data_IF_550221229365
#
_entry.id   IF_550221229365
#
_cell.length_a   1.000
_cell.length_b   1.000
_cell.length_c   1.000
_cell.angle_alpha   90.00
_cell.angle_beta   90.00
_cell.angle_gamma   90.00
#
_symmetry.space_group_name_H-M   'P 1'
#
loop_
_entity.id
_entity.type
_entity.pdbx_description
1 polymer ?
#
# COMPACT_ATOMS: atom_id res chain seq x y z
N UNK A 1 15.07 -3.38 -1.17
CA UNK A 1 14.83 -2.33 -0.73
C UNK A 1 14.18 -2.55 0.91
N UNK A 2 14.37 -2.12 2.36
CA UNK A 2 13.56 -2.12 3.40
C UNK A 2 13.06 -0.61 3.79
N UNK A 3 11.37 -1.10 3.56
CA UNK A 3 10.35 0.09 3.92
C UNK A 3 10.00 -0.40 5.51
N UNK A 4 10.31 0.70 6.13
CA UNK A 4 9.52 0.33 7.28
C UNK A 4 8.38 0.85 7.74
N UNK A 5 7.01 0.27 8.21
CA UNK A 5 5.93 0.57 8.35
C UNK A 5 5.32 0.80 9.61
N UNK A 6 5.11 2.05 10.24
CA UNK A 6 4.60 2.13 11.54
C UNK A 6 3.19 1.94 11.28
N UNK A 7 2.25 1.52 12.57
CA UNK A 7 0.92 1.04 13.23
C UNK A 7 1.02 1.16 14.17
N UNK A 8 -0.15 2.09 14.34
CA UNK A 8 -0.26 2.89 15.92
C UNK A 8 0.90 3.08 16.37
N UNK A 9 1.54 2.08 17.71
CA UNK A 9 2.62 2.12 18.49
C UNK A 9 3.58 1.41 17.78
N UNK A 10 3.40 0.20 16.93
CA UNK A 10 4.09 -0.33 16.96
C UNK A 10 5.17 -0.42 15.35
N UNK A 11 6.23 -0.63 15.09
CA UNK A 11 7.13 -0.40 13.97
C UNK A 11 7.45 -1.58 13.54
N UNK A 12 7.47 -2.23 11.94
CA UNK A 12 8.31 -3.23 11.43
C UNK A 12 8.93 -2.95 10.41
N UNK A 13 10.05 -3.59 9.79
CA UNK A 13 10.86 -3.82 8.95
C UNK A 13 10.22 -4.62 7.18
N UNK A 14 9.63 -4.71 5.91
CA UNK A 14 9.52 -5.35 4.90
C UNK A 14 10.75 -5.01 4.12
N UNK A 15 10.96 -6.39 4.61
CA UNK A 15 11.88 -6.40 2.88
C UNK A 15 11.42 -6.37 1.56
N UNK A 16 11.36 -5.92 0.88
CA UNK A 16 11.01 -6.12 -0.33
C UNK A 16 12.29 -6.27 -1.51
N UNK A 17 12.25 -7.33 -1.96
CA UNK A 17 13.44 -7.42 -3.47
C UNK A 17 13.17 -6.73 -4.10
N UNK A 18 14.49 -5.96 -5.03
CA UNK A 18 14.45 -5.59 -6.41
C UNK A 18 13.87 -6.54 -7.41
N UNK A 19 14.59 -7.68 -7.29
CA UNK A 19 13.55 -8.54 -8.31
C UNK A 19 12.43 -9.13 -8.41
N UNK A 20 11.62 -8.68 -7.03
CA UNK A 20 10.80 -9.01 -6.54
C UNK A 20 9.71 -7.69 -7.57
N UNK A 21 9.94 -6.21 -7.45
CA UNK A 21 9.35 -5.12 -7.85
C UNK A 21 9.40 -5.17 -9.32
N UNK A 22 10.47 -5.95 -9.63
CA UNK A 22 10.65 -6.05 -11.46
C UNK A 22 9.45 -7.23 -11.90
N UNK A 23 9.62 -8.02 -11.55
CA UNK A 23 8.46 -9.49 -11.49
C UNK A 23 7.58 -9.08 -11.26
N UNK A 24 6.92 -8.31 -10.54
CA UNK A 24 5.59 -7.89 -9.90
C UNK A 24 4.48 -6.94 -10.82
N UNK A 25 5.32 -6.08 -11.57
CA UNK A 25 5.48 -4.98 -12.38
C UNK A 25 3.64 -4.94 -13.09
N UNK A 26 3.57 -6.29 -13.87
CA UNK A 26 2.04 -6.52 -14.72
C UNK A 26 1.49 -6.81 -13.54
N UNK A 27 1.23 -7.02 -12.23
CA UNK A 27 0.71 -7.30 -11.26
C UNK A 27 0.08 -5.92 -10.59
N UNK A 28 0.92 -4.88 -10.98
CA UNK A 28 0.60 -3.78 -10.07
C UNK A 28 0.09 -2.83 -11.17
N UNK A 29 0.43 -3.21 -12.88
CA UNK A 29 -0.38 -2.23 -13.86
C UNK A 29 -1.42 -2.55 -13.70
N UNK A 30 -2.02 -3.90 -13.81
CA UNK A 30 -2.90 -4.75 -13.15
C UNK A 30 -4.34 -4.14 -11.82
N UNK A 31 -3.47 -4.08 -10.97
CA UNK A 31 -4.51 -3.31 -9.70
C UNK A 31 -4.57 -1.77 -10.10
N UNK A 32 -3.68 -0.68 -10.76
CA UNK A 32 -3.81 0.55 -11.15
C UNK A 32 -5.25 0.66 -12.21
N UNK A 33 -5.39 -0.48 -13.10
CA UNK A 33 -6.31 -0.21 -13.92
C UNK A 33 -8.04 -0.64 -13.31
N UNK A 34 -7.68 -1.54 -12.15
CA UNK A 34 -8.75 -1.84 -12.04
C UNK A 34 -9.13 -0.56 -10.92
N UNK A 35 -8.24 0.00 -10.05
CA UNK A 35 -8.58 1.20 -9.12
C UNK A 35 -9.51 2.55 -10.31
N UNK A 36 -8.87 2.78 -11.05
CA UNK A 36 -9.02 3.62 -12.17
C UNK A 36 -10.83 4.05 -12.65
N UNK A 37 -11.37 2.43 -12.29
CA UNK A 37 -12.63 2.00 -12.02
C UNK A 37 -13.35 2.33 -11.22
N UNK A 38 -12.72 3.05 -9.96
CA UNK A 38 -12.98 4.07 -8.49
C UNK A 38 -12.72 2.75 -7.68
N UNK A 39 -12.58 3.73 -6.26
CA UNK A 39 -12.62 2.69 -5.05
C UNK A 39 -13.20 3.40 -4.09
N UNK A 40 -13.06 2.74 -3.11
CA UNK A 40 -13.66 3.15 -1.48
C UNK A 40 -12.34 3.68 -0.94
N UNK A 41 -12.20 4.86 -0.50
CA UNK A 41 -11.28 5.33 0.79
C UNK A 41 -11.94 5.86 1.64
N UNK A 42 -11.62 4.67 2.85
CA UNK A 42 -12.35 5.29 4.06
C UNK A 42 -13.83 5.51 3.67
N UNK A 43 -14.91 6.30 4.23
CA UNK A 43 -16.59 6.30 3.35
C UNK A 43 -16.69 7.33 2.55
N UNK A 44 -15.85 7.22 1.29
CA UNK A 44 -15.68 8.13 0.01
C UNK A 44 -15.72 7.17 -0.33
N UNK A 45 -16.38 7.36 -1.63
CA UNK A 45 -15.76 6.56 -3.17
C UNK A 45 -15.14 7.50 -4.31
N UNK A 46 -14.14 7.47 -4.66
CA UNK A 46 -13.39 8.59 -5.59
C UNK A 46 -13.76 7.36 -6.77
N UNK A 47 -13.95 7.80 -8.13
CA UNK A 47 -14.16 7.50 -9.30
C UNK A 47 -13.03 7.03 -10.00
N UNK A 48 -12.09 8.23 -9.68
CA UNK A 48 -10.57 8.20 -10.76
C UNK A 48 -9.87 8.99 -9.62
N UNK A 49 -9.04 7.34 -8.92
CA UNK A 49 -8.36 7.99 -7.39
C UNK A 49 -6.89 8.33 -8.40
N UNK A 50 -6.26 9.52 -7.71
CA UNK A 50 -4.62 9.86 -7.95
C UNK A 50 -4.06 8.91 -7.20
N UNK A 51 -2.71 8.51 -7.71
CA UNK A 51 -1.66 7.69 -7.27
C UNK A 51 -1.68 7.83 -5.85
N UNK A 52 -1.83 8.63 -5.05
CA UNK A 52 -1.15 9.15 -3.57
C UNK A 52 -2.39 8.20 -3.28
N UNK A 53 -4.10 8.35 -3.39
CA UNK A 53 -5.35 7.90 -3.03
C UNK A 53 -5.04 6.46 -3.42
N UNK A 54 -4.63 5.86 -4.43
CA UNK A 54 -4.23 4.40 -4.42
C UNK A 54 -3.40 3.71 -3.66
N UNK A 55 -2.30 4.61 -3.71
CA UNK A 55 -1.59 4.20 -2.84
C UNK A 55 -1.98 4.18 -0.93
N UNK A 56 -3.17 4.65 -0.34
CA UNK A 56 -3.71 5.17 0.72
C UNK A 56 -4.72 3.45 0.83
N UNK A 57 -5.67 3.64 -0.01
CA UNK A 57 -6.31 2.44 -0.09
C UNK A 57 -5.56 0.71 0.00
N UNK A 58 -4.73 1.02 -1.10
CA UNK A 58 -3.44 -0.72 -0.70
C UNK A 58 -2.40 -0.05 0.75
N UNK A 59 -2.56 0.83 1.44
CA UNK A 59 -1.86 0.55 2.67
C UNK A 59 -3.01 0.04 3.71
N UNK A 60 -3.94 0.72 3.37
CA UNK A 60 -5.35 -0.14 4.06
C UNK A 60 -5.37 -1.71 4.28
N UNK A 61 -5.28 -2.13 2.61
CA UNK A 61 -4.80 -3.41 2.35
C UNK A 61 -3.85 -4.09 3.15
N UNK A 62 -3.13 -3.49 3.05
CA UNK A 62 -1.51 -3.75 3.76
C UNK A 62 -1.74 -4.18 5.24
N UNK A 63 -2.34 -3.29 5.52
CA UNK A 63 -2.79 -3.11 7.42
C UNK A 63 -3.96 -4.54 7.18
N UNK A 64 -4.95 -4.46 6.78
CA UNK A 64 -6.01 -6.11 6.63
C UNK A 64 -5.07 -6.71 6.56
N UNK A 65 -4.12 -6.92 5.21
CA UNK A 65 -3.34 -8.38 5.52
C UNK A 65 -1.78 -8.42 6.59
N UNK A 66 -1.65 -7.69 7.36
CA UNK A 66 -0.53 -8.06 8.17
C UNK A 66 -1.66 -8.74 9.72
N UNK A 67 -2.64 -8.21 9.80
CA UNK A 67 -3.48 -8.05 10.82
C UNK A 67 -4.20 -9.68 10.59
N UNK A 68 -4.56 -10.32 9.57
CA UNK A 68 -4.48 -11.28 8.59
C UNK A 68 -3.76 -12.08 8.76
N UNK A 69 -2.22 -11.94 8.70
CA UNK A 69 -0.96 -13.00 8.52
C UNK A 69 -1.17 -13.61 7.47
N UNK A 70 -1.54 -12.54 6.21
CA UNK A 70 -1.54 -12.81 4.90
C UNK A 70 -0.27 -12.42 4.61
N UNK A 71 1.15 -13.34 4.69
CA UNK A 71 2.16 -12.66 4.14
C UNK A 71 2.42 -12.19 2.57
N UNK A 72 1.66 -13.13 1.64
CA UNK A 72 1.57 -12.83 0.34
C UNK A 72 1.28 -11.75 0.18
N UNK A 73 0.04 -11.29 0.34
CA UNK A 73 -1.09 -10.21 0.47
C UNK A 73 -0.39 -8.37 0.71
N UNK A 74 0.55 -8.75 2.53
CA UNK A 74 1.24 -8.37 2.79
C UNK A 74 2.39 -7.56 1.42
N UNK A 75 3.21 -8.37 1.30
CA UNK A 75 4.25 -8.11 -0.06
C UNK A 75 3.81 -7.69 -1.09
N UNK A 76 2.26 -8.26 -1.73
CA UNK A 76 1.83 -7.10 -2.70
C UNK A 76 1.90 -6.00 -2.80
N UNK A 77 0.90 -6.07 -1.39
CA UNK A 77 0.83 -4.41 -1.23
C UNK A 77 1.90 -2.82 -1.01
N UNK A 78 2.60 -4.19 -0.14
CA UNK A 78 3.86 -2.94 -0.18
C UNK A 78 5.11 -3.03 -1.12
N UNK A 79 4.95 -3.65 -2.09
CA UNK A 79 5.78 -4.23 -3.10
C UNK A 79 5.10 -2.81 -4.18
N UNK A 80 3.28 -2.90 -4.09
CA UNK A 80 2.65 -1.77 -5.37
C UNK A 80 2.98 -0.37 -4.87
N UNK A 81 3.11 -0.02 -3.31
CA UNK A 81 3.30 1.19 -2.80
C UNK A 81 4.65 1.78 -3.27
N UNK A 82 5.71 0.87 -2.69
CA UNK A 82 6.98 0.66 -3.25
C UNK A 82 7.30 0.99 -5.04
N UNK A 83 6.74 0.68 -5.58
CA UNK A 83 6.40 0.57 -6.94
C UNK A 83 6.35 2.04 -7.24
N UNK A 84 5.54 2.52 -6.64
CA UNK A 84 4.82 3.76 -6.78
C UNK A 84 5.19 4.63 -6.70
N UNK A 85 5.43 4.69 -5.45
CA UNK A 85 6.52 5.83 -4.35
C UNK A 85 7.65 5.83 -4.72
N UNK A 86 8.42 6.13 -5.98
CA UNK A 86 10.11 6.21 -5.62
C UNK A 86 10.60 6.90 -4.63
N UNK A 87 11.35 5.96 -4.09
CA UNK A 87 12.32 6.57 -3.12
C UNK A 87 11.83 6.23 -1.51
N UNK A 88 10.63 6.24 -1.43
CA UNK A 88 9.64 5.95 -0.14
C UNK A 88 10.44 4.61 0.74
N UNK A 89 10.43 4.89 2.68
CA UNK A 89 11.74 4.55 3.47
C UNK A 89 10.32 4.10 4.17
N UNK A 90 9.09 4.98 4.59
CA UNK A 90 8.11 4.59 5.50
C UNK A 90 6.95 5.25 5.06
N UNK A 91 5.93 3.93 5.61
CA UNK A 91 4.60 4.17 5.75
C UNK A 91 3.98 4.16 7.21
N UNK A 92 3.34 5.66 7.24
CA UNK A 92 2.60 5.40 8.59
C UNK A 92 1.38 5.19 8.39
N UNK A 93 0.93 4.02 8.69
CA UNK A 93 -0.42 3.06 8.12
C UNK A 93 -1.63 4.21 9.89
N UNK A 94 -2.74 4.48 9.31
CA UNK A 94 -4.02 5.10 9.82
C UNK A 94 -4.49 4.27 10.23
N UNK A 95 -4.90 3.91 11.54
CA UNK A 95 -5.14 2.47 12.21
C UNK A 95 -6.90 3.08 12.77
N UNK A 96 -7.27 4.20 12.72
CA UNK A 96 -8.69 4.64 13.31
C UNK A 96 -9.76 4.52 11.79
N UNK A 97 -9.45 4.01 10.83
CA UNK A 97 -10.50 3.91 9.81
C UNK A 97 -10.49 4.88 8.83
N UNK A 98 -9.18 5.80 9.22
CA UNK A 98 -8.96 6.66 7.70
C UNK A 98 -8.13 6.89 7.10
N UNK A 99 -8.07 5.80 5.95
CA UNK A 99 -7.04 5.58 5.29
C UNK A 99 -6.47 6.67 4.22
N UNK A 100 -7.02 7.68 4.32
CA UNK A 100 -6.88 8.69 3.54
C UNK A 100 -5.64 10.03 4.45
N UNK A 101 -5.81 9.71 6.11
CA UNK A 101 -4.82 10.39 6.77
C UNK A 101 -3.34 9.11 6.81
N UNK A 102 -3.53 8.12 5.81
CA UNK A 102 -1.71 7.45 5.75
C UNK A 102 -0.97 7.87 5.09
N UNK A 103 0.33 8.25 5.74
CA UNK A 103 1.43 9.08 5.28
C UNK A 103 2.83 8.24 4.82
N UNK A 104 2.93 8.94 3.86
CA UNK A 104 4.39 7.99 3.16
C UNK A 104 5.42 8.78 3.34
N UNK A 105 6.63 8.41 3.83
CA UNK A 105 7.91 9.51 3.60
C UNK A 105 9.51 8.57 3.14
#
# INVERSE_FOLDING_TARGET
MLLNLIIGEYSMDMEIQDDYLETMTGSFDKMDREMRQGVQLGQQWVGDPTQLQRCQVVADKLLSAIENHNETLAMLTGGYIASHLSGIKQIKINTEGEPAETEFH
#
